data_IF_195399421454
#
_entry.id   IF_195399421454
#
_cell.length_a   1.000
_cell.length_b   1.000
_cell.length_c   1.000
_cell.angle_alpha   90.00
_cell.angle_beta   90.00
_cell.angle_gamma   90.00
#
_symmetry.space_group_name_H-M   'P 1'
#
loop_
_entity.id
_entity.type
_entity.pdbx_description
1 polymer ?
#
# COMPACT_ATOMS: atom_id res chain seq x y z
N UNK A 1 -21.98 33.05 -25.20
CA UNK A 1 -22.16 32.32 -24.33
C UNK A 1 -20.96 30.61 -24.93
N UNK A 2 -19.81 30.97 -24.09
CA UNK A 2 -18.69 29.47 -24.31
C UNK A 2 -19.50 28.15 -24.59
N UNK A 3 -18.75 27.59 -25.66
CA UNK A 3 -19.22 26.06 -25.95
C UNK A 3 -18.92 24.93 -24.13
N UNK A 4 -17.72 25.95 -23.32
CA UNK A 4 -17.75 25.08 -21.80
C UNK A 4 -18.89 25.68 -21.10
N UNK A 5 -19.41 26.76 -20.93
CA UNK A 5 -20.78 27.26 -20.25
C UNK A 5 -22.07 26.19 -20.66
N UNK A 6 -22.01 26.76 -22.01
CA UNK A 6 -23.59 25.79 -22.74
C UNK A 6 -23.65 24.03 -22.19
N UNK A 7 -22.42 23.79 -22.14
CA UNK A 7 -21.92 21.86 -21.36
C UNK A 7 -22.47 21.76 -20.38
N UNK A 8 -21.53 22.65 -19.65
CA UNK A 8 -21.89 22.50 -17.88
C UNK A 8 -23.16 23.00 -17.28
N UNK A 9 -23.74 23.82 -18.00
CA UNK A 9 -25.59 24.28 -17.79
C UNK A 9 -26.23 23.49 -18.33
N UNK A 10 -26.12 22.55 -19.52
CA UNK A 10 -26.97 22.16 -20.07
C UNK A 10 -27.10 20.59 -20.13
N UNK A 11 -25.79 19.90 -19.89
CA UNK A 11 -25.59 18.67 -19.58
C UNK A 11 -25.46 18.02 -17.97
N UNK A 12 -23.79 18.98 -17.72
CA UNK A 12 -22.96 18.44 -16.85
C UNK A 12 -23.54 18.88 -15.01
N UNK A 13 -24.50 19.96 -15.29
CA UNK A 13 -25.65 20.28 -14.08
C UNK A 13 -26.16 19.66 -14.02
N UNK A 14 -27.34 19.16 -15.05
CA UNK A 14 -28.50 18.32 -14.49
C UNK A 14 -28.06 17.30 -14.04
N UNK A 15 -27.22 16.44 -14.76
CA UNK A 15 -26.79 14.97 -14.45
C UNK A 15 -26.21 15.08 -12.95
N UNK A 16 -25.40 15.67 -12.35
CA UNK A 16 -24.41 16.37 -11.41
C UNK A 16 -26.01 16.47 -10.26
N UNK A 17 -26.53 17.14 -10.31
CA UNK A 17 -27.57 17.26 -9.49
C UNK A 17 -28.90 15.85 -9.64
N UNK A 18 -28.73 14.94 -10.50
CA UNK A 18 -29.53 14.23 -10.35
C UNK A 18 -28.69 12.76 -9.80
N UNK A 19 -27.35 12.94 -9.92
CA UNK A 19 -26.27 11.86 -8.83
C UNK A 19 -26.11 12.32 -7.86
N UNK A 20 -25.88 13.62 -7.28
CA UNK A 20 -25.82 14.01 -5.75
C UNK A 20 -27.30 13.62 -5.08
N UNK A 21 -29.03 13.42 -5.53
CA UNK A 21 -29.63 12.81 -5.05
C UNK A 21 -29.53 11.55 -5.00
N UNK A 22 -29.31 10.90 -5.77
CA UNK A 22 -29.10 9.52 -6.21
C UNK A 22 -28.06 8.65 -5.07
N UNK A 23 -26.82 9.41 -4.91
CA UNK A 23 -25.97 8.96 -4.15
C UNK A 23 -25.99 9.10 -2.23
N UNK A 24 -26.27 7.96 -1.41
CA UNK A 24 -25.83 8.09 -0.37
C UNK A 24 -25.48 9.21 0.49
N UNK A 25 -25.90 9.79 1.52
CA UNK A 25 -25.54 10.62 2.00
C UNK A 25 -23.89 10.21 2.80
N UNK A 26 -22.89 10.76 2.92
CA UNK A 26 -21.82 10.43 3.53
C UNK A 26 -21.96 10.41 5.04
N UNK A 27 -21.53 9.14 5.69
CA UNK A 27 -21.63 9.09 6.92
C UNK A 27 -20.92 9.95 7.84
N UNK A 28 -21.35 10.24 9.20
CA UNK A 28 -20.03 10.77 10.56
C UNK A 28 -18.68 10.58 10.13
N UNK A 29 -18.43 9.43 9.98
CA UNK A 29 -17.02 8.93 10.00
C UNK A 29 -16.27 9.07 9.08
N UNK A 30 -16.84 8.93 7.72
CA UNK A 30 -16.18 9.67 6.25
C UNK A 30 -16.27 10.95 6.30
N UNK A 31 -17.40 11.49 6.71
CA UNK A 31 -17.42 13.23 6.79
C UNK A 31 -15.67 13.65 7.52
N UNK A 32 -16.05 12.89 8.82
CA UNK A 32 -14.66 13.49 10.06
C UNK A 32 -13.25 12.85 9.21
N UNK A 33 -13.18 11.48 8.88
CA UNK A 33 -11.84 11.17 7.77
C UNK A 33 -11.70 12.13 7.21
N UNK A 34 -12.83 12.79 6.01
CA UNK A 34 -12.18 13.59 4.87
C UNK A 34 -11.95 15.03 5.42
N UNK A 35 -12.52 15.05 6.35
CA UNK A 35 -12.35 16.68 6.53
C UNK A 35 -10.45 16.72 8.03
N UNK A 36 -10.28 15.78 8.46
CA UNK A 36 -9.32 14.88 9.22
C UNK A 36 -8.10 14.66 8.11
N UNK A 37 -8.69 14.70 6.74
CA UNK A 37 -7.03 14.41 5.76
C UNK A 37 -6.57 15.81 5.17
N UNK A 38 -5.56 15.50 5.31
CA UNK A 38 -4.75 16.38 4.30
C UNK A 38 -4.59 15.70 3.08
N UNK A 39 -5.22 16.81 1.70
CA UNK A 39 -5.33 15.87 0.63
C UNK A 39 -4.22 16.87 0.06
N UNK A 40 -3.25 16.14 -0.83
CA UNK A 40 -2.15 16.10 -1.43
C UNK A 40 -2.67 16.55 -3.27
N UNK A 41 -1.56 16.54 -3.94
CA UNK A 41 -1.87 17.21 -5.52
C UNK A 41 -2.99 16.28 -6.31
N UNK A 42 -3.28 14.37 -5.95
CA UNK A 42 -4.94 14.56 -6.11
C UNK A 42 -5.80 14.74 -6.10
N UNK A 43 -5.78 15.78 -4.72
CA UNK A 43 -7.09 16.87 -4.89
C UNK A 43 -7.43 17.71 -5.86
N UNK A 44 -6.04 18.04 -7.12
CA UNK A 44 -6.58 18.82 -8.20
C UNK A 44 -7.54 18.32 -8.98
N UNK A 45 -7.31 17.36 -9.34
CA UNK A 45 -8.08 16.41 -10.02
C UNK A 45 -9.75 16.85 -10.07
N UNK A 46 -10.43 17.02 -8.72
CA UNK A 46 -11.58 17.20 -8.17
C UNK A 46 -11.74 18.72 -8.44
N UNK A 47 -10.90 19.53 -9.02
CA UNK A 47 -10.85 20.96 -9.44
C UNK A 47 -11.36 21.07 -10.84
N UNK A 48 -11.47 19.99 -11.62
CA UNK A 48 -11.68 19.88 -13.06
C UNK A 48 -10.60 20.73 -13.94
N UNK A 49 -9.44 21.07 -13.20
CA UNK A 49 -8.26 21.78 -13.99
C UNK A 49 -7.47 22.02 -13.25
N UNK A 50 -6.89 20.51 -13.24
CA UNK A 50 -5.59 20.43 -12.25
C UNK A 50 -4.06 21.07 -12.96
N UNK A 51 -3.65 21.43 -11.66
CA UNK A 51 -2.16 21.90 -12.01
C UNK A 51 -1.12 21.14 -12.18
N UNK A 52 -1.27 20.37 -13.29
CA UNK A 52 -0.13 19.79 -14.36
C UNK A 52 1.46 20.16 -13.61
N UNK A 53 1.43 21.49 -13.63
CA UNK A 53 2.88 21.57 -13.64
C UNK A 53 3.72 21.73 -12.02
N UNK A 54 2.67 21.53 -11.41
CA UNK A 54 2.92 20.99 -9.69
C UNK A 54 3.43 19.54 -9.89
N UNK A 55 2.35 18.53 -10.36
CA UNK A 55 2.68 17.06 -10.59
C UNK A 55 3.97 16.92 -11.07
N UNK A 56 4.39 17.75 -12.25
CA UNK A 56 5.59 17.25 -12.99
C UNK A 56 7.01 17.97 -12.53
N UNK A 57 6.47 18.86 -11.84
CA UNK A 57 7.65 19.51 -10.52
C UNK A 57 8.38 18.77 -9.97
N UNK A 58 7.35 17.64 -9.03
CA UNK A 58 7.54 16.76 -7.94
C UNK A 58 9.21 15.85 -8.11
N UNK A 59 10.10 15.90 -7.83
CA UNK A 59 10.83 14.96 -8.19
C UNK A 59 10.72 13.46 -8.03
N UNK A 60 11.01 12.79 -9.19
CA UNK A 60 10.63 11.32 -9.35
C UNK A 60 11.29 10.87 -7.96
N UNK A 61 10.64 9.57 -7.61
CA UNK A 61 10.61 8.74 -6.56
C UNK A 61 12.10 7.62 -6.99
N UNK A 62 13.09 7.50 -5.67
CA UNK A 62 14.04 6.58 -6.27
C UNK A 62 14.78 5.89 -5.01
N UNK A 63 14.87 4.49 -5.47
CA UNK A 63 14.83 3.79 -4.49
C UNK A 63 16.86 4.01 -3.78
N UNK A 64 17.05 3.83 -2.54
CA UNK A 64 18.15 3.67 -2.13
C UNK A 64 19.08 2.37 -3.02
N UNK A 65 20.22 2.33 -2.83
CA UNK A 65 21.07 1.37 -3.07
C UNK A 65 20.93 0.03 -2.35
N UNK A 66 20.70 0.14 -1.25
CA UNK A 66 19.87 -1.30 -0.39
C UNK A 66 19.01 -1.63 -0.80
N UNK A 67 17.81 -0.77 -1.14
CA UNK A 67 16.43 -0.97 -1.59
C UNK A 67 16.66 -1.44 -3.18
N UNK A 68 17.28 -1.45 -4.06
CA UNK A 68 17.63 -1.40 -5.25
C UNK A 68 18.35 -2.81 -4.98
N UNK A 69 19.05 -3.56 -4.42
CA UNK A 69 19.62 -4.33 -4.22
C UNK A 69 19.08 -5.37 -3.51
N UNK A 70 18.16 -5.48 -2.95
CA UNK A 70 16.76 -6.09 -2.39
C UNK A 70 16.03 -6.34 -3.85
N UNK A 71 15.95 -5.31 -4.56
CA UNK A 71 15.08 -5.35 -5.74
C UNK A 71 15.48 -6.40 -6.74
N UNK A 72 16.82 -6.42 -6.88
CA UNK A 72 17.97 -6.92 -7.54
C UNK A 72 18.07 -8.76 -6.95
N UNK A 73 18.22 -8.81 -6.15
CA UNK A 73 18.79 -9.90 -5.13
C UNK A 73 17.04 -10.96 -4.44
N UNK A 74 16.64 -10.41 -3.09
CA UNK A 74 15.84 -11.28 -2.69
C UNK A 74 14.33 -11.22 -3.46
N UNK A 75 14.20 -10.17 -4.14
CA UNK A 75 12.57 -9.97 -4.46
C UNK A 75 12.59 -11.01 -5.92
N UNK A 76 13.92 -11.23 -6.74
CA UNK A 76 13.90 -11.68 -7.89
C UNK A 76 13.87 -13.36 -7.53
N UNK A 77 14.64 -13.37 -6.52
CA UNK A 77 14.75 -14.77 -6.09
C UNK A 77 13.55 -15.16 -5.17
N UNK A 78 12.80 -14.69 -4.83
CA UNK A 78 11.35 -15.00 -4.29
C UNK A 78 10.59 -15.07 -5.15
N UNK A 79 10.33 -14.59 -6.77
CA UNK A 79 9.76 -14.56 -7.71
C UNK A 79 10.16 -16.02 -8.71
N UNK A 80 11.42 -16.60 -8.34
CA UNK A 80 11.56 -17.39 -9.03
C UNK A 80 11.55 -18.76 -8.41
N UNK A 81 11.24 -18.83 -7.40
CA UNK A 81 10.68 -20.08 -6.30
C UNK A 81 9.23 -20.35 -6.30
N UNK A 82 8.23 -19.21 -6.60
CA UNK A 82 6.89 -19.26 -6.45
C UNK A 82 6.54 -19.81 -7.74
N UNK A 83 5.61 -20.81 -7.67
CA UNK A 83 4.72 -21.33 -8.70
C UNK A 83 3.60 -21.22 -8.51
N UNK A 84 3.21 -20.22 -8.80
CA UNK A 84 1.96 -19.68 -8.58
C UNK A 84 0.82 -20.85 -9.01
N UNK A 85 0.76 -21.14 -10.07
CA UNK A 85 -0.53 -22.17 -10.57
C UNK A 85 -0.54 -23.57 -9.33
N UNK A 86 0.95 -23.90 -8.60
CA UNK A 86 1.13 -24.36 -7.70
C UNK A 86 -0.05 -24.30 -6.54
N UNK A 87 0.33 -22.89 -5.93
CA UNK A 87 0.03 -22.32 -4.99
C UNK A 87 -1.37 -22.22 -4.98
N UNK A 88 -2.03 -21.68 -5.95
CA UNK A 88 -3.93 -21.70 -6.00
C UNK A 88 -4.17 -22.69 -6.50
N UNK A 89 -3.49 -23.60 -6.92
CA UNK A 89 -4.74 -24.67 -7.25
C UNK A 89 -4.78 -26.06 -7.09
N UNK A 90 -3.23 -26.49 -6.49
CA UNK A 90 -2.99 -27.77 -5.73
C UNK A 90 -2.85 -27.40 -3.84
N UNK A 91 -1.37 -26.73 -3.99
CA UNK A 91 -1.28 -26.69 -2.43
C UNK A 91 -2.09 -25.78 -1.51
N UNK A 92 -2.67 -24.94 -2.15
CA UNK A 92 -3.53 -23.90 -1.61
C UNK A 92 -2.67 -23.29 -0.37
N UNK A 93 -1.45 -22.86 -0.24
CA UNK A 93 -0.54 -22.49 0.40
C UNK A 93 0.58 -22.46 -0.09
N UNK A 94 1.43 -21.00 0.24
CA UNK A 94 2.66 -20.87 0.09
C UNK A 94 3.27 -22.21 0.11
N UNK A 95 4.71 -22.32 -0.43
CA UNK A 95 5.79 -23.85 0.34
C UNK A 95 6.28 -23.36 1.36
N UNK A 96 6.83 -24.37 1.93
CA UNK A 96 7.70 -23.82 3.43
C UNK A 96 8.96 -23.28 3.43
N UNK A 97 9.22 -23.72 2.64
CA UNK A 97 10.70 -23.12 1.26
C UNK A 97 10.62 -21.47 1.35
N UNK A 98 9.33 -21.06 0.90
CA UNK A 98 8.90 -19.81 0.42
C UNK A 98 8.91 -18.88 1.85
N UNK A 99 7.64 -19.59 2.96
CA UNK A 99 7.44 -18.95 4.46
C UNK A 99 9.13 -18.56 4.89
N UNK A 100 9.85 -19.67 5.06
CA UNK A 100 11.21 -19.51 5.61
C UNK A 100 11.95 -18.21 4.54
N UNK A 101 12.14 -18.60 3.60
CA UNK A 101 12.88 -17.39 2.95
C UNK A 101 11.98 -16.12 3.38
N UNK A 102 10.70 -15.96 3.17
CA UNK A 102 10.11 -14.46 3.44
C UNK A 102 10.25 -14.05 5.02
N UNK A 103 10.94 -14.80 6.00
CA UNK A 103 11.36 -14.48 7.20
C UNK A 103 12.79 -14.28 7.04
N UNK A 104 13.68 -14.97 6.84
CA UNK A 104 14.82 -14.79 6.29
C UNK A 104 15.34 -13.84 5.77
N UNK A 105 14.84 -13.74 4.75
CA UNK A 105 15.04 -12.16 4.11
C UNK A 105 14.11 -10.88 4.13
N UNK A 106 13.57 -11.42 5.87
CA UNK A 106 12.90 -10.00 6.60
C UNK A 106 11.83 -9.14 5.67
N UNK A 107 11.13 -9.69 4.36
CA UNK A 107 9.85 -9.32 3.42
C UNK A 107 8.27 -8.85 4.51
N UNK A 108 8.61 -9.57 5.78
CA UNK A 108 7.61 -9.12 6.66
C UNK A 108 7.64 -7.54 7.29
N UNK A 109 9.05 -7.11 7.51
CA UNK A 109 9.51 -6.17 8.20
C UNK A 109 10.03 -5.05 7.29
N UNK A 110 9.45 -4.92 6.09
CA UNK A 110 10.55 -3.79 5.16
C UNK A 110 10.27 -2.54 5.26
N UNK A 111 8.81 -2.06 6.50
CA UNK A 111 8.75 -0.98 6.43
C UNK A 111 9.12 -0.50 8.18
N UNK A 112 9.06 -1.68 8.83
CA UNK A 112 9.86 -1.70 10.34
C UNK A 112 11.34 -0.68 10.44
N UNK A 113 11.22 0.29 11.05
CA UNK A 113 12.67 0.76 11.50
C UNK A 113 13.85 -0.80 11.83
N UNK A 114 15.32 -0.84 11.39
CA UNK A 114 16.37 -1.13 11.58
C UNK A 114 16.56 -1.40 13.21
N UNK A 115 16.15 -0.49 14.04
CA UNK A 115 16.31 -0.76 15.38
C UNK A 115 15.41 -1.56 15.94
N UNK A 116 14.24 -2.42 15.56
CA UNK A 116 13.39 -3.56 15.96
C UNK A 116 13.41 -4.49 14.78
N UNK A 117 14.91 -4.59 14.27
CA UNK A 117 15.04 -5.34 13.76
C UNK A 117 14.49 -5.61 12.58
N UNK A 118 13.64 -4.83 11.67
CA UNK A 118 13.06 -4.69 10.04
C UNK A 118 14.41 -3.87 9.39
N UNK A 119 13.49 -3.82 7.69
CA UNK A 119 14.46 -3.28 7.08
C UNK A 119 14.55 -1.77 6.97
N UNK A 120 13.69 -0.94 7.51
CA UNK A 120 13.26 0.51 7.07
C UNK A 120 13.66 1.16 5.70
N UNK A 121 12.37 0.32 5.00
CA UNK A 121 12.68 0.96 3.56
C UNK A 121 11.77 1.75 3.37
N UNK A 122 11.65 2.90 2.87
CA UNK A 122 10.94 3.66 2.16
C UNK A 122 9.46 2.78 1.45
N UNK A 123 8.34 4.06 1.38
CA UNK A 123 7.15 3.51 0.89
C UNK A 123 7.12 3.42 -0.47
N UNK A 124 8.02 3.88 -1.35
CA UNK A 124 8.72 3.68 -2.54
C UNK A 124 8.90 2.03 -2.86
N UNK A 125 10.16 1.88 -2.04
CA UNK A 125 10.69 0.67 -2.27
C UNK A 125 9.18 -0.31 -1.88
N UNK A 126 8.95 -0.35 -0.85
CA UNK A 126 7.45 -1.44 -0.61
C UNK A 126 6.80 -1.28 -1.96
N UNK A 127 6.36 0.14 -2.34
CA UNK A 127 5.36 -0.52 -3.04
C UNK A 127 5.85 -1.23 -4.43
N UNK A 128 7.44 -1.11 -4.96
CA UNK A 128 8.04 -1.28 -6.08
C UNK A 128 8.13 -3.25 -5.85
N UNK A 129 8.15 -3.56 -4.22
CA UNK A 129 8.47 -5.03 -4.08
C UNK A 129 7.33 -5.98 -4.48
N UNK A 130 6.05 -4.94 -3.84
CA UNK A 130 5.01 -5.51 -3.78
C UNK A 130 4.10 -5.82 -5.23
N UNK A 131 4.14 -4.50 -5.75
CA UNK A 131 4.35 -4.65 -7.38
C UNK A 131 4.85 -5.83 -7.80
N UNK A 132 6.34 -5.86 -8.03
CA UNK A 132 6.91 -7.25 -8.52
C UNK A 132 6.50 -8.59 -7.92
N UNK A 133 6.40 -8.81 -6.89
CA UNK A 133 6.09 -9.97 -6.48
C UNK A 133 4.62 -10.50 -6.87
N UNK A 134 3.54 -9.35 -6.74
CA UNK A 134 2.53 -9.46 -7.07
C UNK A 134 1.74 -10.18 -8.80
N UNK A 135 3.20 -9.66 -9.33
CA UNK A 135 3.39 -9.90 -10.95
C UNK A 135 3.55 -11.25 -11.19
N UNK A 136 4.48 -11.69 -10.03
CA UNK A 136 4.73 -13.64 -10.02
C UNK A 136 3.86 -14.27 -9.93
N UNK A 137 3.23 -13.98 -8.74
CA UNK A 137 2.29 -14.48 -7.90
C UNK A 137 1.05 -13.36 -6.68
N UNK A 138 0.20 -13.27 -7.09
CA UNK A 138 -0.82 -12.23 -5.98
C UNK A 138 -1.20 -13.13 -4.98
N UNK A 139 -0.63 -14.40 -4.50
CA UNK A 139 -0.72 -14.52 -3.15
C UNK A 139 0.55 -14.33 -2.40
N UNK A 140 1.66 -14.94 -3.11
CA UNK A 140 2.92 -14.01 -2.33
C UNK A 140 2.82 -12.37 -2.16
N UNK A 141 2.43 -11.66 -3.02
CA UNK A 141 2.13 -10.29 -2.95
C UNK A 141 1.47 -9.94 -1.67
N UNK A 142 -0.13 -10.23 -2.07
CA UNK A 142 -0.91 -10.27 -0.25
C UNK A 142 0.37 -10.78 0.95
N UNK A 143 0.73 -12.17 0.79
CA UNK A 143 1.31 -12.35 2.29
C UNK A 143 2.76 -11.47 2.05
N UNK A 144 2.96 -10.55 1.68
CA UNK A 144 4.20 -9.48 1.73
C UNK A 144 3.75 -8.06 2.01
N UNK A 145 2.19 -8.30 1.17
CA UNK A 145 1.64 -6.58 1.54
C UNK A 145 1.10 -6.70 2.91
N UNK A 146 0.41 -7.01 3.41
CA UNK A 146 -1.01 -6.97 4.34
C UNK A 146 0.33 -6.92 5.85
N UNK A 147 1.91 -7.40 5.90
CA UNK A 147 2.39 -7.29 7.29
C UNK A 147 2.76 -5.40 7.22
N UNK A 148 3.30 -5.04 5.62
CA UNK A 148 3.86 -3.88 5.57
C UNK A 148 3.02 -3.18 5.07
N UNK A 149 1.94 -2.98 4.67
CA UNK A 149 0.63 -2.17 4.49
C UNK A 149 -0.13 -1.73 5.66
N UNK A 150 -1.11 -1.70 5.61
CA UNK A 150 -2.54 -1.10 6.69
C UNK A 150 -2.05 -2.29 7.92
N UNK A 151 -1.26 -2.89 7.96
CA UNK A 151 -0.70 -3.86 9.11
C UNK A 151 -0.34 -2.45 10.51
N UNK A 152 -0.39 -3.80 11.92
CA UNK A 152 0.16 -3.24 12.76
C UNK A 152 1.41 -2.54 13.25
N UNK A 153 2.10 -3.03 12.16
CA UNK A 153 3.43 -2.76 11.98
C UNK A 153 3.35 -0.55 11.92
N UNK A 154 2.84 -0.47 11.03
CA UNK A 154 2.42 0.73 10.95
C UNK A 154 1.76 1.46 12.19
N UNK A 155 0.67 1.28 12.85
CA UNK A 155 0.30 1.84 13.56
C UNK A 155 0.87 1.54 14.96
N UNK A 156 1.72 0.70 15.12
CA UNK A 156 2.29 0.49 16.13
C UNK A 156 3.79 1.79 16.08
N UNK A 157 4.26 2.06 15.18
CA UNK A 157 5.22 3.02 15.06
C UNK A 157 4.70 4.35 15.36
N UNK A 158 3.55 4.90 14.83
CA UNK A 158 2.61 5.79 15.01
C UNK A 158 2.39 6.50 16.31
N UNK A 159 1.32 5.30 17.02
CA UNK A 159 0.11 5.00 18.09
C UNK A 159 0.74 4.17 18.75
N UNK A 160 1.41 3.53 18.94
CA UNK A 160 2.17 2.52 20.02
C UNK A 160 2.71 3.06 21.09
N UNK A 161 2.36 2.87 22.05
CA UNK A 161 3.57 3.27 23.48
C UNK A 161 4.98 2.21 22.90
N UNK A 162 6.04 2.99 23.65
CA UNK A 162 7.21 1.93 23.29
C UNK A 162 7.15 1.06 24.43
N UNK A 163 6.49 0.35 24.98
CA UNK A 163 6.49 -1.15 25.85
C UNK A 163 5.92 -1.93 24.05
N UNK A 164 4.33 -1.30 23.45
CA UNK A 164 4.19 -1.82 22.87
C UNK A 164 4.84 -2.38 21.05
N UNK A 165 5.69 -0.96 20.95
CA UNK A 165 6.72 -0.86 19.80
C UNK A 165 7.80 -2.13 20.18
N UNK A 166 8.27 -2.36 21.13
CA UNK A 166 9.69 -2.91 21.67
C UNK A 166 9.22 -4.15 22.03
N UNK A 167 7.73 -4.94 22.41
CA UNK A 167 7.63 -5.84 22.13
C UNK A 167 7.06 -6.64 20.92
N UNK A 168 6.27 -5.72 20.34
CA UNK A 168 5.30 -6.34 18.86
C UNK A 168 6.33 -6.25 17.45
N UNK A 169 6.87 -4.88 17.64
CA UNK A 169 7.56 -4.72 16.06
C UNK A 169 8.81 -5.48 15.86
N UNK A 170 9.78 -5.98 16.95
CA UNK A 170 10.81 -7.28 16.21
C UNK A 170 10.02 -8.80 16.39
N UNK A 171 9.56 -8.81 16.55
CA UNK A 171 8.35 -10.07 15.77
C UNK A 171 7.40 -10.38 14.77
N UNK A 172 6.75 -9.01 14.94
CA UNK A 172 6.59 -8.61 13.30
C UNK A 172 7.42 -9.00 12.47
N UNK A 173 8.55 -7.95 12.39
CA UNK A 173 9.79 -7.73 11.55
C UNK A 173 10.53 -8.89 11.11
N UNK A 174 10.56 -10.23 12.23
CA UNK A 174 10.94 -11.41 12.30
C UNK A 174 10.37 -12.98 11.25
N UNK A 175 8.97 -12.24 11.19
CA UNK A 175 8.08 -13.00 10.89
C UNK A 175 7.29 -13.85 12.17
N UNK A 176 7.48 -13.81 13.41
CA UNK A 176 6.74 -15.08 14.43
C UNK A 176 5.58 -14.82 14.65
N UNK A 177 5.58 -13.18 14.42
CA UNK A 177 3.90 -12.63 13.93
C UNK A 177 3.49 -12.14 13.02
N UNK A 178 2.33 -13.30 12.44
CA UNK A 178 2.38 -12.43 10.73
C UNK A 178 0.79 -12.13 11.09
N UNK A 179 0.34 -10.68 10.87
CA UNK A 179 -0.66 -10.28 10.99
C UNK A 179 -1.56 -10.75 10.07
N UNK A 180 -3.21 -10.67 10.32
CA UNK A 180 -3.60 -10.68 9.38
C UNK A 180 -5.74 -9.80 9.42
N UNK A 181 -5.94 -9.52 8.27
CA UNK A 181 -7.39 -9.03 8.89
C UNK A 181 -8.97 -9.63 8.85
N UNK A 182 -9.01 -9.59 10.55
CA UNK A 182 -10.32 -10.43 10.37
C UNK A 182 -11.70 -9.29 10.45
N UNK A 183 -12.30 -8.98 9.20
CA UNK A 183 -13.37 -8.07 8.57
C UNK A 183 -14.50 -8.88 8.92
N UNK A 184 -15.24 -8.30 9.70
CA UNK A 184 -16.85 -9.03 9.66
C UNK A 184 -18.06 -8.27 9.80
#
# INVERSE_FOLDING_TARGET
MSLRTFRRDTITRPIFKWASRATPPISGTERDAIEAGTVWWDGELFTGNPDWNKLLAMPPAKLSAEEQAFMDGPVRELCAMVDDWKVNWEDRDLPREVWDFLREKKFFGMIIPKKYGGLGFSNTAHSEVVRTVSSCSVVAGVTVMVPNSLGPGELLMHFGTDEQRDYWLPRLADGREIPCFALT
#
